data_IF_070017814364
#
_entry.id   IF_070017814364
#
_cell.length_a   1.000
_cell.length_b   1.000
_cell.length_c   1.000
_cell.angle_alpha   90.00
_cell.angle_beta   90.00
_cell.angle_gamma   90.00
#
_symmetry.space_group_name_H-M   'P 1'
#
loop_
_entity.id
_entity.type
_entity.pdbx_description
1 polymer ?
#
# COMPACT_ATOMS: atom_id res chain seq x y z
N UNK A 1 -7.77 -16.74 -10.54
CA UNK A 1 -7.33 -15.51 -9.46
C UNK A 1 -6.76 -14.85 -10.76
N UNK A 2 -6.32 -13.59 -10.97
CA UNK A 2 -6.04 -12.37 -12.05
C UNK A 2 -4.85 -11.79 -11.68
N UNK A 3 -3.81 -12.35 -12.58
CA UNK A 3 -2.39 -11.99 -11.64
C UNK A 3 -2.15 -10.34 -12.31
N UNK A 4 -2.73 -10.28 -13.60
CA UNK A 4 -2.80 -8.82 -14.43
C UNK A 4 -3.68 -8.73 -14.81
N UNK A 5 -4.09 -7.41 -15.11
CA UNK A 5 -5.43 -6.61 -15.51
C UNK A 5 -6.05 -7.33 -16.59
N UNK A 6 -5.02 -7.82 -17.61
CA UNK A 6 -5.76 -8.81 -18.77
C UNK A 6 -6.33 -9.46 -17.96
N UNK A 7 -5.83 -10.79 -17.58
CA UNK A 7 -6.88 -11.77 -16.95
C UNK A 7 -8.18 -11.18 -16.41
N UNK A 8 -8.47 -10.68 -15.69
CA UNK A 8 -9.47 -9.51 -14.77
C UNK A 8 -10.33 -9.17 -16.40
N UNK A 9 -9.47 -8.59 -17.15
CA UNK A 9 -10.60 -7.67 -17.86
C UNK A 9 -11.46 -8.69 -19.08
N UNK A 10 -10.13 -9.91 -19.90
CA UNK A 10 -10.93 -11.08 -20.52
C UNK A 10 -11.83 -11.82 -19.91
N UNK A 11 -11.79 -11.53 -18.73
CA UNK A 11 -12.89 -12.64 -18.09
C UNK A 11 -14.22 -11.98 -17.35
N UNK A 12 -13.95 -10.59 -17.11
CA UNK A 12 -15.50 -10.04 -16.96
C UNK A 12 -16.13 -9.38 -18.30
N UNK A 13 -15.42 -8.93 -19.43
CA UNK A 13 -16.22 -8.42 -20.81
C UNK A 13 -15.74 -9.16 -21.64
N UNK A 14 -14.48 -10.16 -21.73
CA UNK A 14 -14.35 -11.12 -22.87
C UNK A 14 -13.62 -10.25 -23.59
N UNK A 15 -12.94 -8.81 -23.67
CA UNK A 15 -12.25 -8.32 -24.30
C UNK A 15 -10.53 -8.67 -24.23
N UNK A 16 -9.82 -8.81 -25.21
CA UNK A 16 -8.09 -9.33 -24.80
C UNK A 16 -7.51 -7.95 -25.19
N UNK A 17 -6.93 -7.14 -24.14
CA UNK A 17 -6.03 -6.21 -24.50
C UNK A 17 -4.68 -6.69 -24.02
N UNK A 18 -3.77 -6.73 -24.89
CA UNK A 18 -2.26 -7.45 -24.53
C UNK A 18 -1.80 -6.23 -23.38
N UNK A 19 -1.95 -4.76 -23.63
CA UNK A 19 -1.58 -3.96 -23.09
C UNK A 19 -1.62 -4.39 -21.35
N UNK A 20 -2.70 -4.88 -21.21
CA UNK A 20 -3.04 -5.10 -19.50
C UNK A 20 -1.97 -5.95 -18.88
N UNK A 21 -0.88 -6.67 -19.71
CA UNK A 21 -0.42 -7.57 -18.89
C UNK A 21 1.04 -6.88 -18.43
N UNK A 22 0.86 -6.25 -19.05
CA UNK A 22 1.50 -5.18 -17.98
C UNK A 22 1.34 -4.63 -16.96
N UNK A 23 -0.10 -4.63 -16.39
CA UNK A 23 -0.46 -4.45 -14.90
C UNK A 23 -0.54 -5.27 -14.28
N UNK A 24 0.17 -5.61 -13.32
CA UNK A 24 -0.15 -6.75 -12.18
C UNK A 24 -1.40 -5.96 -11.44
N UNK A 25 -2.42 -6.87 -11.16
CA UNK A 25 -3.32 -6.98 -10.44
C UNK A 25 -3.06 -6.23 -9.03
N UNK A 26 -1.83 -6.92 -8.50
CA UNK A 26 -1.56 -6.78 -6.91
C UNK A 26 -1.23 -4.99 -6.97
N UNK A 27 0.08 -5.22 -7.62
CA UNK A 27 0.59 -3.58 -7.61
C UNK A 27 -0.75 -2.57 -7.74
N UNK A 28 -1.74 -2.81 -9.06
CA UNK A 28 -2.86 -1.68 -9.34
C UNK A 28 -3.75 -1.65 -7.93
N UNK A 29 -4.29 -2.74 -7.43
CA UNK A 29 -4.88 -2.78 -6.38
C UNK A 29 -4.46 -1.67 -5.05
N UNK A 30 -2.93 -2.14 -4.85
CA UNK A 30 -2.11 -1.55 -4.06
C UNK A 30 -1.79 0.18 -3.83
N UNK A 31 -1.98 0.53 -5.24
CA UNK A 31 -1.76 1.81 -5.91
C UNK A 31 -3.26 2.41 -5.47
N UNK A 32 -4.08 1.65 -5.77
CA UNK A 32 -5.84 2.25 -5.41
C UNK A 32 -6.09 2.64 -3.64
N UNK A 33 -5.90 1.23 -3.27
CA UNK A 33 -5.78 1.70 -1.69
C UNK A 33 -4.72 2.26 -1.40
N UNK A 34 -3.28 3.05 -1.73
CA UNK A 34 -2.80 4.36 -1.57
C UNK A 34 -4.11 5.34 -1.59
N UNK A 35 -4.36 5.75 -2.77
CA UNK A 35 -5.21 7.17 -3.09
C UNK A 35 -6.45 6.93 -2.45
N UNK A 36 -6.87 5.53 -2.13
CA UNK A 36 -8.43 6.06 -1.38
C UNK A 36 -7.86 6.23 0.23
N UNK A 37 -6.86 5.43 0.37
CA UNK A 37 -6.52 5.82 1.98
C UNK A 37 -5.97 7.09 1.99
N UNK A 38 -5.33 8.53 1.27
CA UNK A 38 -5.07 8.61 1.26
C UNK A 38 -6.17 10.05 1.11
N UNK A 39 -7.81 9.22 0.87
CA UNK A 39 -8.96 10.23 0.82
C UNK A 39 -9.38 10.20 1.84
N UNK A 40 -9.27 9.12 2.55
CA UNK A 40 -10.24 8.93 3.86
C UNK A 40 -9.31 9.73 5.11
N UNK A 41 -7.75 9.62 4.99
CA UNK A 41 -6.93 10.47 5.54
C UNK A 41 -7.53 12.30 5.67
N UNK A 42 -7.37 12.25 4.63
CA UNK A 42 -7.72 14.02 4.22
C UNK A 42 -9.37 14.17 4.79
N UNK A 43 -10.02 13.75 5.09
CA UNK A 43 -11.70 13.21 5.19
C UNK A 43 -11.31 13.28 6.95
N UNK A 44 -10.62 13.02 7.42
CA UNK A 44 -10.66 12.89 9.08
C UNK A 44 -9.84 14.11 9.51
N UNK A 45 -8.48 14.52 8.86
CA UNK A 45 -7.78 15.36 9.24
C UNK A 45 -8.57 17.01 9.01
N UNK A 46 -9.33 17.23 7.82
CA UNK A 46 -10.22 18.24 7.92
C UNK A 46 -11.44 18.34 8.75
N UNK A 47 -11.90 17.08 9.21
CA UNK A 47 -13.02 17.04 10.65
C UNK A 47 -12.44 17.49 11.58
N UNK A 48 -11.07 17.02 11.85
CA UNK A 48 -10.23 17.31 13.35
C UNK A 48 -10.07 19.04 13.22
N UNK A 49 -9.09 19.05 12.16
CA UNK A 49 -9.02 20.64 11.73
C UNK A 49 -10.38 21.95 12.10
N UNK A 50 -11.79 21.35 11.71
CA UNK A 50 -12.94 21.81 12.25
C UNK A 50 -12.90 21.27 13.45
N UNK A 51 -12.44 20.93 14.44
CA UNK A 51 -12.57 20.89 15.52
C UNK A 51 -11.37 21.25 16.79
N UNK A 52 -10.67 22.68 15.92
CA UNK A 52 -9.55 23.04 16.60
C UNK A 52 -8.12 22.13 17.02
N UNK A 53 -7.52 20.69 15.94
CA UNK A 53 -7.17 19.81 16.98
C UNK A 53 -5.75 20.21 16.32
N UNK A 54 -5.92 21.32 14.93
CA UNK A 54 -4.67 21.23 14.39
C UNK A 54 -4.36 22.82 13.94
N UNK A 55 -3.46 23.95 13.87
CA UNK A 55 -2.78 25.01 13.85
C UNK A 55 -2.72 24.68 12.11
N UNK A 56 -3.00 25.81 11.67
CA UNK A 56 -2.36 25.99 9.80
C UNK A 56 -1.07 26.94 9.96
N UNK A 57 -0.14 26.52 9.24
CA UNK A 57 0.99 27.38 8.72
C UNK A 57 1.23 28.03 7.03
N UNK A 58 1.09 29.66 7.46
CA UNK A 58 1.65 30.82 6.27
C UNK A 58 2.90 29.66 6.15
N UNK A 59 2.42 29.56 4.21
CA UNK A 59 3.93 29.04 3.47
C UNK A 59 3.79 30.21 2.43
N UNK A 60 5.08 30.73 1.78
CA UNK A 60 5.39 31.20 0.60
C UNK A 60 5.79 30.41 -0.77
N UNK A 61 4.50 30.12 -1.50
CA UNK A 61 4.55 29.59 -2.17
C UNK A 61 5.14 30.80 -3.90
N UNK A 62 5.71 30.40 -4.55
CA UNK A 62 5.76 31.00 -5.83
C UNK A 62 4.91 30.97 -6.75
N UNK A 63 3.97 31.42 -7.15
CA UNK A 63 3.60 31.53 -8.34
C UNK A 63 3.49 31.80 -9.65
N UNK A 64 3.29 30.66 -10.49
CA UNK A 64 3.85 31.47 -11.91
C UNK A 64 5.28 31.60 -12.64
N UNK A 65 5.93 31.19 -11.56
CA UNK A 65 7.45 31.02 -12.36
C UNK A 65 7.28 30.39 -13.79
N UNK A 66 8.48 30.15 -14.78
CA UNK A 66 8.58 29.21 -15.46
C UNK A 66 8.87 28.13 -15.23
N UNK A 67 8.67 27.36 -16.56
CA UNK A 67 8.92 25.76 -16.01
C UNK A 67 10.71 25.64 -15.81
N UNK A 68 10.71 25.70 -14.77
CA UNK A 68 12.59 25.11 -14.64
C UNK A 68 13.02 24.19 -15.37
N UNK A 69 14.96 24.34 -15.63
CA UNK A 69 15.35 23.32 -16.69
C UNK A 69 15.20 21.85 -15.89
N UNK A 70 15.39 22.01 -14.72
CA UNK A 70 15.33 20.87 -13.86
C UNK A 70 14.08 20.08 -13.97
N UNK A 71 13.00 20.92 -14.00
CA UNK A 71 11.58 20.09 -14.01
C UNK A 71 11.68 19.61 -15.91
N UNK A 72 12.09 20.72 -16.62
CA UNK A 72 12.18 20.10 -18.00
C UNK A 72 12.77 18.74 -18.39
N UNK A 73 14.20 18.87 -17.60
CA UNK A 73 14.88 17.63 -17.78
C UNK A 73 14.45 16.16 -17.14
N UNK A 74 13.44 16.57 -15.59
CA UNK A 74 12.93 15.32 -15.01
C UNK A 74 12.05 14.74 -16.16
N UNK A 75 10.99 15.78 -16.59
CA UNK A 75 9.96 15.14 -17.05
C UNK A 75 10.65 14.74 -18.28
N UNK A 76 11.46 14.68 -19.28
CA UNK A 76 12.50 14.18 -20.28
C UNK A 76 12.67 12.47 -20.00
N UNK A 77 12.80 12.74 -18.52
CA UNK A 77 14.07 11.38 -18.46
C UNK A 77 12.88 10.22 -18.20
N UNK A 78 11.95 10.50 -17.22
CA UNK A 78 10.64 10.17 -16.44
C UNK A 78 9.55 9.28 -18.23
N UNK A 79 9.53 10.34 -18.92
CA UNK A 79 8.73 10.32 -20.36
C UNK A 79 9.35 9.37 -21.37
N UNK A 80 11.37 9.79 -20.84
CA UNK A 80 12.18 8.35 -22.16
C UNK A 80 12.17 7.48 -21.52
N UNK A 81 12.57 7.05 -19.89
CA UNK A 81 12.01 5.83 -19.16
C UNK A 81 10.26 5.40 -19.23
N UNK A 82 9.73 5.96 -19.51
CA UNK A 82 8.29 5.71 -19.73
C UNK A 82 8.11 4.75 -21.22
N UNK A 83 8.67 5.49 -22.21
CA UNK A 83 8.38 5.14 -23.49
C UNK A 83 9.35 4.43 -23.71
N UNK A 84 10.38 4.28 -23.26
CA UNK A 84 11.41 3.08 -23.78
C UNK A 84 11.07 1.95 -23.31
N UNK A 85 10.70 1.16 -21.89
CA UNK A 85 10.30 0.53 -21.09
C UNK A 85 8.84 0.32 -21.40
N UNK A 86 8.07 0.81 -21.33
CA UNK A 86 6.23 0.63 -21.13
C UNK A 86 5.79 0.79 -22.47
N UNK A 87 5.89 1.60 -23.48
CA UNK A 87 6.18 1.93 -24.84
C UNK A 87 6.22 0.83 -25.55
N UNK A 88 8.05 0.62 -25.32
CA UNK A 88 8.86 0.13 -25.55
C UNK A 88 8.38 -1.93 -25.80
N UNK A 89 7.68 -1.99 -23.98
CA UNK A 89 7.27 -3.65 -24.47
C UNK A 89 5.90 -3.63 -25.00
N UNK A 90 5.94 -2.76 -26.40
CA UNK A 90 4.52 -3.08 -27.46
C UNK A 90 5.35 -3.44 -28.46
N UNK A 91 6.21 -3.09 -28.39
CA UNK A 91 7.25 -2.81 -29.71
C UNK A 91 8.02 -4.35 -30.14
N UNK A 92 8.82 -5.20 -28.91
CA UNK A 92 9.65 -6.39 -28.06
C UNK A 92 8.94 -7.50 -28.41
N UNK A 93 9.44 -8.45 -29.14
CA UNK A 93 8.50 -9.69 -29.02
C UNK A 93 8.66 -9.92 -27.88
N UNK A 94 8.37 -11.23 -27.36
CA UNK A 94 7.67 -12.05 -26.07
C UNK A 94 7.87 -11.15 -24.67
N UNK A 95 8.02 -9.14 -24.70
CA UNK A 95 8.04 -8.54 -23.76
C UNK A 95 7.07 -8.60 -23.05
N UNK A 96 5.55 -8.84 -23.56
CA UNK A 96 4.49 -8.89 -22.64
C UNK A 96 4.19 -10.59 -22.42
N UNK A 97 5.00 -11.12 -22.69
CA UNK A 97 4.72 -12.72 -22.36
C UNK A 97 5.64 -12.86 -20.98
N UNK A 98 6.58 -12.15 -20.91
CA UNK A 98 8.01 -12.44 -19.51
C UNK A 98 7.64 -10.96 -19.21
N UNK A 99 6.80 -9.72 -18.59
CA UNK A 99 7.33 -8.77 -18.42
C UNK A 99 7.64 -8.48 -16.61
N UNK A 100 7.81 -9.04 -15.90
CA UNK A 100 8.95 -9.10 -15.16
C UNK A 100 10.28 -8.91 -15.41
N UNK A 101 10.95 -10.06 -16.22
CA UNK A 101 11.76 -9.69 -16.22
C UNK A 101 12.42 -8.94 -17.83
N UNK A 102 11.65 -8.11 -18.25
CA UNK A 102 11.49 -7.42 -19.18
C UNK A 102 11.93 -5.92 -18.48
N UNK A 103 10.69 -5.94 -17.77
CA UNK A 103 10.97 -4.52 -17.03
C UNK A 103 12.96 -4.03 -16.51
N UNK A 104 13.14 -5.56 -15.82
CA UNK A 104 14.45 -5.39 -15.34
C UNK A 104 15.79 -5.65 -16.30
N UNK A 105 15.44 -5.52 -17.36
CA UNK A 105 16.60 -6.08 -18.36
C UNK A 105 17.14 -4.47 -19.11
N UNK A 106 17.82 -4.48 -19.52
CA UNK A 106 18.52 -3.35 -20.82
C UNK A 106 17.72 -3.06 -21.62
N UNK A 107 16.56 -3.96 -22.38
CA UNK A 107 15.67 -3.86 -23.60
C UNK A 107 14.96 -2.95 -23.28
N UNK A 108 14.67 -1.90 -24.43
CA UNK A 108 13.66 -1.33 -24.82
C UNK A 108 13.54 -0.53 -26.12
N UNK A 109 12.72 0.10 -25.95
CA UNK A 109 12.57 1.20 -27.22
C UNK A 109 13.56 2.58 -27.61
N UNK A 110 14.48 3.10 -27.77
CA UNK A 110 14.76 4.25 -27.69
C UNK A 110 14.19 5.22 -28.80
N UNK A 111 13.58 4.91 -29.67
CA UNK A 111 12.72 6.35 -30.50
C UNK A 111 11.43 6.18 -29.43
N UNK A 112 10.85 5.22 -28.58
CA UNK A 112 9.63 5.20 -28.05
C UNK A 112 9.90 6.36 -26.86
N UNK A 113 11.12 5.61 -26.19
CA UNK A 113 11.80 6.94 -25.29
C UNK A 113 11.64 8.39 -25.70
N UNK A 114 12.68 8.42 -26.79
CA UNK A 114 12.84 9.81 -27.28
C UNK A 114 11.35 10.52 -27.38
N UNK A 115 10.72 9.76 -28.04
CA UNK A 115 9.39 10.58 -28.67
C UNK A 115 8.40 10.98 -27.15
N UNK A 116 8.09 9.89 -26.36
CA UNK A 116 7.40 10.17 -24.90
C UNK A 116 8.46 11.29 -24.35
N UNK A 117 9.52 11.26 -24.39
CA UNK A 117 10.06 12.56 -23.91
C UNK A 117 9.78 13.83 -24.21
N UNK A 118 9.86 14.17 -25.38
CA UNK A 118 9.91 15.17 -25.77
C UNK A 118 8.64 15.66 -25.94
N UNK A 119 7.56 14.73 -25.69
CA UNK A 119 6.00 14.84 -25.74
C UNK A 119 6.06 15.14 -24.13
N UNK A 120 6.58 14.96 -22.99
CA UNK A 120 6.23 14.87 -21.29
C UNK A 120 7.20 16.31 -20.94
N UNK A 121 8.25 16.68 -22.11
CA UNK A 121 8.38 18.07 -22.09
C UNK A 121 7.72 19.09 -23.22
N UNK A 122 6.95 19.06 -23.80
CA UNK A 122 6.37 19.51 -24.41
C UNK A 122 4.86 20.04 -23.86
N UNK A 123 4.07 18.98 -22.91
CA UNK A 123 3.38 18.95 -22.03
C UNK A 123 3.39 19.63 -20.85
N UNK A 124 4.72 19.46 -20.26
CA UNK A 124 5.21 20.61 -19.06
C UNK A 124 5.08 21.45 -19.11
N UNK A 125 5.95 22.17 -20.10
CA UNK A 125 6.72 23.40 -20.62
C UNK A 125 4.74 24.39 -21.35
N UNK A 126 4.20 23.51 -21.67
CA UNK A 126 2.82 23.93 -22.03
C UNK A 126 1.70 24.45 -20.84
N UNK A 127 1.87 23.31 -20.26
CA UNK A 127 1.08 23.58 -18.91
C UNK A 127 1.62 24.98 -17.82
N UNK A 128 2.99 25.27 -17.60
CA UNK A 128 3.68 26.25 -16.81
C UNK A 128 3.67 27.36 -17.79
N UNK A 129 3.37 27.49 -19.22
CA UNK A 129 3.39 28.73 -20.25
C UNK A 129 1.98 29.11 -19.76
N UNK A 130 0.84 28.37 -19.69
CA UNK A 130 -0.56 28.90 -19.21
C UNK A 130 -0.79 29.45 -17.83
N UNK A 131 0.10 29.09 -17.19
CA UNK A 131 -0.05 29.48 -15.39
C UNK A 131 0.97 30.65 -15.41
N UNK A 132 2.00 30.76 -16.26
CA UNK A 132 3.19 32.30 -16.22
C UNK A 132 2.42 33.22 -16.13
N UNK A 133 3.06 34.04 -15.30
CA UNK A 133 2.54 35.51 -14.66
C UNK A 133 3.59 36.29 -15.46
N UNK A 134 3.33 37.55 -15.92
CA UNK A 134 4.59 38.50 -16.17
C UNK A 134 5.45 38.62 -15.13
N UNK A 135 4.94 38.44 -14.01
CA UNK A 135 6.01 37.93 -12.87
C UNK A 135 5.77 37.36 -11.78
N UNK A 136 6.82 36.62 -11.26
CA UNK A 136 6.28 35.62 -10.36
C UNK A 136 5.69 36.53 -8.93
N UNK A 137 4.64 35.62 -8.86
CA UNK A 137 4.47 36.45 -7.19
C UNK A 137 4.32 35.14 -6.26
N UNK A 138 5.25 36.06 -5.14
CA UNK A 138 4.66 34.96 -3.66
C UNK A 138 4.16 35.54 -2.82
N UNK A 139 3.17 34.07 -2.62
CA UNK A 139 1.99 34.32 -2.09
C UNK A 139 1.92 33.74 -1.23
N UNK A 140 1.27 34.28 0.22
CA UNK A 140 0.95 33.77 1.38
C UNK A 140 0.44 32.64 1.24
N UNK A 141 0.43 31.14 1.47
CA UNK A 141 -0.75 30.67 1.68
C UNK A 141 -0.66 29.76 2.77
N UNK A 142 -2.19 29.90 3.20
CA UNK A 142 -2.32 28.80 4.79
C UNK A 142 -2.69 27.38 4.02
N UNK A 143 -1.24 26.57 4.53
CA UNK A 143 -0.98 24.91 4.14
C UNK A 143 -1.97 24.88 5.82
N UNK A 144 -2.77 23.68 5.23
CA UNK A 144 -3.48 22.99 6.39
C UNK A 144 -2.62 21.51 6.24
N UNK A 145 -2.97 20.53 7.46
CA UNK A 145 -2.37 19.18 7.40
C UNK A 145 -3.45 18.60 6.67
N UNK A 146 -4.47 18.46 6.06
CA UNK A 146 -5.18 17.71 5.09
C UNK A 146 -4.46 17.88 3.65
N UNK A 147 -3.78 19.45 3.46
CA UNK A 147 -3.02 19.59 2.21
C UNK A 147 -2.02 18.67 1.99
N UNK A 148 -1.03 18.03 3.35
CA UNK A 148 -0.03 17.43 3.20
C UNK A 148 -0.13 16.19 3.29
N UNK A 149 -1.44 15.51 2.88
CA UNK A 149 -1.68 13.94 2.83
C UNK A 149 -0.84 12.91 1.82
N UNK A 150 -0.62 14.32 0.29
CA UNK A 150 -0.09 13.57 -0.78
C UNK A 150 1.59 13.16 -0.01
N UNK A 151 1.92 14.08 0.32
CA UNK A 151 3.36 14.35 1.28
C UNK A 151 3.07 13.35 2.16
N UNK A 152 2.68 13.06 3.10
CA UNK A 152 3.05 11.89 4.38
C UNK A 152 2.99 10.68 3.34
N UNK A 153 1.72 10.43 2.24
CA UNK A 153 1.89 9.32 1.31
C UNK A 153 2.94 8.75 0.97
N UNK A 154 4.16 9.77 0.16
CA UNK A 154 4.90 9.94 -0.64
C UNK A 154 6.10 9.47 0.66
N UNK A 155 6.04 9.76 1.86
CA UNK A 155 6.90 9.54 2.77
C UNK A 155 7.11 7.99 3.66
N UNK A 156 5.42 8.16 4.14
CA UNK A 156 5.43 6.59 3.95
C UNK A 156 5.88 5.57 3.24
N UNK A 157 5.68 5.86 1.91
CA UNK A 157 5.49 4.83 0.67
C UNK A 157 7.46 4.94 0.78
N UNK A 158 7.99 5.98 1.17
CA UNK A 158 9.71 6.06 0.71
C UNK A 158 10.17 5.28 1.78
N UNK A 159 9.94 5.83 2.86
CA UNK A 159 10.38 5.17 4.12
C UNK A 159 9.88 3.58 4.73
N UNK A 160 9.12 3.32 3.70
CA UNK A 160 8.66 2.22 4.18
C UNK A 160 9.33 1.10 3.04
N UNK A 161 9.41 1.16 2.08
CA UNK A 161 10.28 0.94 1.05
C UNK A 161 11.79 0.42 1.02
N UNK A 162 12.55 1.39 1.88
CA UNK A 162 13.74 1.58 2.37
C UNK A 162 14.08 1.17 3.41
N UNK A 163 12.67 0.79 4.63
CA UNK A 163 12.93 -0.17 5.96
C UNK A 163 12.59 -1.33 5.26
N UNK A 164 12.19 -1.77 4.64
CA UNK A 164 11.45 -2.71 4.17
C UNK A 164 12.87 -3.98 3.60
N UNK A 165 13.77 -3.01 2.46
CA UNK A 165 14.85 -3.18 1.90
C UNK A 165 15.73 -3.56 3.51
N UNK A 166 16.62 -2.77 3.98
CA UNK A 166 17.33 -2.73 5.28
C UNK A 166 17.12 -3.79 6.06
N UNK A 167 15.73 -3.72 6.21
CA UNK A 167 15.77 -5.07 7.22
C UNK A 167 15.90 -6.43 6.38
N UNK A 168 15.47 -6.52 5.32
CA UNK A 168 15.40 -7.92 4.65
C UNK A 168 17.10 -8.40 4.61
N UNK A 169 18.18 -7.42 4.22
CA UNK A 169 19.25 -7.44 3.78
C UNK A 169 20.30 -7.70 5.67
N UNK A 170 19.36 -7.18 6.41
CA UNK A 170 19.87 -7.44 7.56
C UNK A 170 19.24 -8.76 8.17
N UNK A 171 18.38 -9.24 7.98
CA UNK A 171 18.08 -10.73 7.76
C UNK A 171 18.98 -11.73 7.01
N UNK A 172 18.74 -11.76 5.88
CA UNK A 172 19.51 -11.94 5.14
C UNK A 172 21.16 -11.60 4.40
N UNK A 173 21.99 -11.57 5.83
CA UNK A 173 23.31 -10.93 5.48
C UNK A 173 24.05 -11.98 4.69
N UNK A 174 24.35 -13.52 4.47
CA UNK A 174 24.79 -13.95 3.69
C UNK A 174 24.50 -13.92 2.16
N UNK A 175 22.95 -13.68 1.73
CA UNK A 175 22.84 -13.73 0.43
C UNK A 175 23.52 -12.22 0.26
N UNK A 176 23.18 -11.04 0.91
CA UNK A 176 23.88 -9.80 0.93
C UNK A 176 25.62 -9.56 0.63
N UNK A 177 25.90 -10.43 1.20
CA UNK A 177 27.46 -10.73 0.93
C UNK A 177 27.86 -11.52 -0.01
N UNK A 178 26.96 -12.30 -0.54
CA UNK A 178 27.49 -12.85 -2.20
C UNK A 178 27.09 -12.33 -3.59
N UNK A 179 25.81 -11.20 -3.16
CA UNK A 179 25.69 -10.10 -4.38
C UNK A 179 25.33 -9.10 -3.88
N UNK A 180 26.06 -8.01 -3.12
CA UNK A 180 25.73 -6.87 -2.72
C UNK A 180 24.58 -5.85 -3.52
N UNK A 181 25.42 -6.16 -4.92
CA UNK A 181 24.43 -5.37 -6.16
C UNK A 181 23.12 -5.58 -6.06
N UNK A 182 22.99 -7.11 -6.74
CA UNK A 182 21.68 -7.49 -6.85
C UNK A 182 21.16 -7.65 -5.97
N UNK A 183 21.33 -7.89 -4.31
CA UNK A 183 20.33 -7.65 -3.34
C UNK A 183 19.95 -6.42 -2.87
N UNK A 184 20.35 -5.50 -3.30
CA UNK A 184 20.43 -4.02 -2.89
C UNK A 184 19.07 -3.63 -4.16
N UNK A 185 19.15 -3.73 -5.62
CA UNK A 185 18.68 -3.26 -6.39
C UNK A 185 17.22 -4.09 -7.14
N UNK A 186 17.79 -5.32 -6.02
CA UNK A 186 16.11 -6.56 -6.51
C UNK A 186 15.09 -5.71 -6.22
N UNK A 187 13.65 -5.99 -6.68
CA UNK A 187 12.50 -5.27 -5.99
C UNK A 187 12.01 -6.72 -5.41
N UNK A 188 12.10 -7.79 -5.16
CA UNK A 188 12.09 -8.73 -3.98
C UNK A 188 12.70 -8.48 -2.68
N UNK A 189 12.49 -9.64 -2.14
CA UNK A 189 13.05 -9.25 -0.32
C UNK A 189 12.78 -8.07 -0.30
N UNK A 190 11.60 -8.09 0.71
CA UNK A 190 11.14 -7.10 1.54
C UNK A 190 10.57 -7.18 2.87
N UNK A 191 11.05 -6.94 3.90
CA UNK A 191 10.77 -7.22 5.43
C UNK A 191 9.74 -6.29 5.78
N UNK A 192 8.68 -6.79 5.81
CA UNK A 192 7.38 -5.98 6.73
C UNK A 192 7.60 -5.16 7.95
N UNK A 193 8.45 -5.78 8.72
CA UNK A 193 8.57 -4.88 9.84
C UNK A 193 9.57 -3.65 10.07
N UNK A 194 10.22 -4.16 8.96
CA UNK A 194 11.53 -3.30 8.69
C UNK A 194 10.87 -1.72 8.06
N UNK A 195 9.55 -2.15 6.66
CA UNK A 195 9.21 -1.17 6.89
C UNK A 195 7.91 -0.10 7.47
N UNK A 196 7.40 -1.08 7.70
CA UNK A 196 6.61 -0.36 9.28
C UNK A 196 7.07 0.41 9.99
N UNK A 197 8.45 0.21 10.83
CA UNK A 197 9.13 0.72 11.60
C UNK A 197 9.79 1.83 10.81
N UNK A 198 10.44 1.85 9.93
CA UNK A 198 10.87 3.35 9.40
C UNK A 198 10.29 3.86 9.05
N UNK A 199 8.86 3.70 8.31
CA UNK A 199 7.52 4.41 7.53
C UNK A 199 6.84 5.34 8.93
N UNK A 200 6.95 4.79 9.91
CA UNK A 200 6.22 5.19 10.98
C UNK A 200 6.93 6.35 11.46
N UNK A 201 8.93 5.88 11.50
CA UNK A 201 9.16 6.85 12.49
C UNK A 201 9.56 8.35 11.21
N UNK A 202 9.59 7.99 10.06
CA UNK A 202 10.05 8.94 8.70
C UNK A 202 8.54 9.53 8.75
N UNK A 203 7.37 9.39 8.56
CA UNK A 203 6.37 10.35 9.04
C UNK A 203 6.14 10.96 10.31
N UNK A 204 6.51 10.08 11.42
CA UNK A 204 6.62 11.00 12.62
C UNK A 204 7.59 12.73 12.56
N UNK A 205 8.68 12.33 11.97
CA UNK A 205 9.43 13.70 12.06
C UNK A 205 9.02 14.04 10.54
N UNK A 206 8.31 13.63 10.24
CA UNK A 206 7.66 14.78 8.94
C UNK A 206 6.47 15.80 9.61
N UNK A 207 5.86 15.02 10.31
CA UNK A 207 4.40 15.48 10.95
C UNK A 207 5.09 16.04 12.11
N UNK A 208 6.06 16.33 12.62
CA UNK A 208 6.86 17.23 13.71
C UNK A 208 7.22 18.49 13.36
N UNK A 209 8.49 18.41 11.93
CA UNK A 209 8.50 19.61 10.99
C UNK A 209 8.17 20.28 10.75
N UNK A 210 6.33 19.75 10.85
CA UNK A 210 5.53 20.88 10.49
C UNK A 210 4.22 20.98 11.72
N UNK A 211 4.68 20.95 12.93
CA UNK A 211 3.83 21.01 13.72
C UNK A 211 2.59 20.55 13.75
N UNK A 212 2.54 19.20 13.12
CA UNK A 212 0.84 19.12 13.31
C UNK A 212 1.65 17.43 14.15
N UNK A 213 0.13 17.82 15.72
CA UNK A 213 -0.20 17.22 16.48
C UNK A 213 0.20 15.45 16.51
N UNK A 214 1.65 14.79 16.74
CA UNK A 214 1.79 13.57 16.53
C UNK A 214 0.70 12.71 16.70
N UNK A 215 -0.59 12.62 18.09
CA UNK A 215 -1.34 11.91 18.87
C UNK A 215 -2.66 12.04 17.93
N UNK A 216 -3.20 13.23 17.39
CA UNK A 216 -4.02 13.56 16.72
C UNK A 216 -4.21 13.77 15.15
N UNK A 217 -2.80 12.84 14.95
CA UNK A 217 -2.63 12.49 13.58
C UNK A 217 -3.01 10.97 13.48
N UNK A 218 -2.28 10.71 14.96
CA UNK A 218 -2.61 9.08 14.79
C UNK A 218 -3.76 8.77 15.26
N UNK A 219 -4.75 8.91 15.71
CA UNK A 219 -6.24 9.22 15.46
C UNK A 219 -6.39 9.48 14.52
N UNK A 220 -6.51 10.48 13.47
CA UNK A 220 -6.73 10.19 12.00
C UNK A 220 -6.53 9.13 11.23
N UNK A 221 -5.56 8.51 11.43
CA UNK A 221 -4.65 7.63 11.03
C UNK A 221 -5.15 6.27 11.27
N UNK A 222 -6.03 6.38 12.41
CA UNK A 222 -6.54 4.99 13.37
C UNK A 222 -7.74 4.44 11.88
N UNK A 223 -8.13 5.25 11.60
CA UNK A 223 -9.59 4.68 10.60
C UNK A 223 -8.96 4.15 9.24
N UNK A 224 -7.92 5.57 8.97
CA UNK A 224 -7.34 5.32 7.97
C UNK A 224 -6.40 3.61 7.45
N UNK A 225 -5.85 3.44 8.81
CA UNK A 225 -5.00 2.08 8.58
C UNK A 225 -5.93 0.55 8.28
N UNK A 226 -7.41 0.50 8.87
CA UNK A 226 -8.12 -0.26 8.71
C UNK A 226 -8.50 -0.21 7.33
N UNK A 227 -8.79 0.75 6.69
CA UNK A 227 -9.52 0.82 5.71
C UNK A 227 -8.21 0.21 4.39
N UNK A 228 -6.91 1.12 4.58
CA UNK A 228 -6.08 0.66 3.73
C UNK A 228 -5.14 -0.90 3.97
N UNK A 229 -5.52 -1.05 4.75
CA UNK A 229 -5.40 -2.78 5.35
C UNK A 229 -6.53 -3.93 4.57
N UNK A 230 -7.53 -3.34 4.12
CA UNK A 230 -9.04 -3.75 3.92
C UNK A 230 -8.74 -4.00 2.40
N UNK A 231 -8.19 -2.58 1.79
CA UNK A 231 -8.25 -2.10 0.13
C UNK A 231 -7.29 -2.69 -0.08
N UNK A 232 -5.79 -2.89 1.25
CA UNK A 232 -4.64 -3.43 0.53
C UNK A 232 -4.97 -4.92 0.26
N UNK A 233 -5.79 -5.79 0.59
CA UNK A 233 -5.71 -7.19 0.64
C UNK A 233 -6.82 -7.84 -0.42
N UNK A 234 -7.30 -6.61 -0.62
CA UNK A 234 -8.22 -7.26 -2.14
C UNK A 234 -7.12 -7.36 -3.43
N UNK A 235 -5.92 -6.70 -2.92
CA UNK A 235 -4.67 -6.98 -4.04
C UNK A 235 -4.11 -8.40 -4.35
N UNK A 236 -3.78 -8.93 -2.96
CA UNK A 236 -3.62 -10.05 -2.53
C UNK A 236 -4.52 -11.12 -2.63
N UNK A 237 -5.78 -11.37 -2.61
CA UNK A 237 -7.13 -11.87 -3.17
C UNK A 237 -7.13 -12.17 -4.55
N UNK A 238 -7.28 -10.96 -5.37
CA UNK A 238 -7.31 -10.93 -6.69
C UNK A 238 -6.00 -11.60 -7.90
N UNK A 239 -4.81 -11.45 -7.05
CA UNK A 239 -3.49 -11.90 -7.37
C UNK A 239 -3.29 -13.38 -7.32
N UNK A 240 -3.70 -13.77 -6.34
CA UNK A 240 -3.56 -15.17 -5.28
C UNK A 240 -1.87 -15.05 -4.71
N UNK A 241 -1.38 -14.08 -3.98
CA UNK A 241 -0.03 -13.99 -3.85
C UNK A 241 0.41 -14.67 -3.03
N UNK A 242 -0.19 -15.38 -2.56
CA UNK A 242 0.37 -16.72 -1.39
C UNK A 242 -0.31 -16.41 0.24
N UNK A 243 -1.29 -15.44 0.12
CA UNK A 243 -1.80 -14.96 1.54
C UNK A 243 -2.69 -16.06 1.93
N UNK A 244 -3.16 -17.50 1.63
CA UNK A 244 -4.25 -18.26 1.65
C UNK A 244 -4.07 -18.63 3.17
N UNK A 245 -4.71 -19.76 3.72
CA UNK A 245 -5.02 -20.14 4.98
C UNK A 245 -4.36 -21.91 4.86
N UNK A 246 -4.32 -22.40 6.04
CA UNK A 246 -4.20 -23.59 5.53
C UNK A 246 -5.72 -24.75 5.05
N UNK A 247 -4.94 -26.00 4.84
CA UNK A 247 -6.22 -26.82 3.87
C UNK A 247 -7.62 -26.94 4.45
N UNK A 248 -8.71 -26.43 3.89
CA UNK A 248 -9.94 -26.64 4.42
C UNK A 248 -10.90 -27.81 3.86
N UNK A 249 -11.20 -28.92 4.70
CA UNK A 249 -11.80 -30.17 4.05
C UNK A 249 -13.45 -29.81 4.69
N UNK A 250 -13.69 -28.60 5.77
CA UNK A 250 -14.80 -28.80 5.96
C UNK A 250 -16.03 -28.18 5.12
N UNK A 251 -17.12 -28.88 5.10
CA UNK A 251 -18.31 -28.59 4.04
C UNK A 251 -18.89 -26.98 5.09
N UNK A 252 -19.30 -26.22 3.84
CA UNK A 252 -19.46 -24.72 4.00
C UNK A 252 -20.68 -24.44 4.74
N UNK A 253 -20.40 -23.62 5.94
CA UNK A 253 -21.62 -23.47 6.99
C UNK A 253 -22.84 -22.77 5.96
N UNK A 254 -22.81 -22.13 5.42
CA UNK A 254 -24.11 -21.78 4.63
C UNK A 254 -24.05 -22.25 3.09
N UNK A 255 -25.03 -22.18 2.44
CA UNK A 255 -25.75 -22.63 1.11
C UNK A 255 -25.77 -21.55 0.03
N UNK A 256 -25.93 -20.70 0.49
CA UNK A 256 -26.21 -19.56 -0.27
C UNK A 256 -24.69 -18.84 -0.71
N UNK A 257 -23.92 -18.82 0.23
CA UNK A 257 -22.05 -18.35 -0.02
C UNK A 257 -21.84 -18.78 -1.09
N UNK A 258 -20.83 -18.11 -2.38
CA UNK A 258 -19.86 -18.91 -2.82
C UNK A 258 -18.66 -19.55 -2.48
N UNK A 259 -18.78 -20.92 -3.37
CA UNK A 259 -17.56 -21.72 -2.77
C UNK A 259 -16.43 -21.31 -2.71
N UNK A 260 -15.58 -20.25 -3.14
CA UNK A 260 -14.88 -19.45 -3.37
C UNK A 260 -14.55 -18.90 -1.77
N UNK A 261 -15.78 -18.66 -1.10
CA UNK A 261 -15.35 -17.73 -0.12
C UNK A 261 -15.22 -18.66 1.30
N UNK A 262 -15.63 -19.53 1.45
CA UNK A 262 -15.63 -20.71 2.30
C UNK A 262 -13.86 -21.64 2.05
N UNK A 263 -14.07 -21.93 0.43
CA UNK A 263 -12.47 -22.79 0.21
C UNK A 263 -12.47 -22.79 -1.18
N UNK A 264 -11.31 -22.18 -1.46
CA UNK A 264 -10.54 -21.92 -2.81
C UNK A 264 -8.73 -22.76 -3.12
N UNK A 265 -8.88 -23.00 -4.06
CA UNK A 265 -7.85 -23.53 -4.71
C UNK A 265 -7.01 -22.75 -5.45
N UNK A 266 -7.58 -21.32 -5.05
CA UNK A 266 -6.49 -20.05 -5.94
C UNK A 266 -6.18 -20.60 -7.63
N UNK A 267 -7.06 -21.13 -8.30
CA UNK A 267 -6.35 -21.30 -9.92
C UNK A 267 -5.89 -19.73 -10.48
N UNK A 268 -5.11 -19.89 -10.97
CA UNK A 268 -4.07 -19.03 -11.72
C UNK A 268 -3.66 -18.26 -10.90
N UNK A 269 -2.83 -18.43 -9.74
CA UNK A 269 -2.02 -17.53 -8.77
C UNK A 269 -0.65 -17.14 -9.03
N UNK A 270 -0.94 -16.16 -9.10
CA UNK A 270 0.71 -14.97 -9.24
C UNK A 270 1.59 -15.75 -8.80
N UNK A 271 1.54 -16.58 -7.97
CA UNK A 271 3.28 -17.80 -7.36
C UNK A 271 3.19 -18.85 -8.17
N UNK A 272 2.67 -18.97 -9.02
CA UNK A 272 2.61 -20.55 -9.51
C UNK A 272 2.65 -21.74 -8.65
N UNK A 273 2.25 -21.46 -7.15
CA UNK A 273 2.10 -22.66 -6.53
C UNK A 273 1.37 -23.41 -7.21
N UNK A 274 1.29 -25.19 -6.86
CA UNK A 274 0.69 -26.14 -6.20
C UNK A 274 0.64 -27.09 -8.12
N UNK A 275 -0.27 -27.60 -8.46
CA UNK A 275 0.05 -28.56 -9.39
C UNK A 275 -0.59 -27.99 -10.65
N UNK A 276 0.16 -28.59 -11.97
CA UNK A 276 -0.52 -27.72 -13.14
C UNK A 276 -2.07 -28.27 -13.80
N UNK A 277 -2.76 -27.01 -13.94
CA UNK A 277 -4.54 -27.00 -14.55
C UNK A 277 -4.41 -27.93 -16.14
N UNK A 278 -5.09 -29.09 -16.18
CA UNK A 278 -5.14 -29.85 -17.15
C UNK A 278 -4.87 -29.08 -18.87
N UNK A 279 -4.38 -28.91 -19.53
CA UNK A 279 -4.91 -27.96 -20.57
C UNK A 279 -4.83 -26.65 -20.85
N UNK A 280 -4.07 -26.37 -19.56
CA UNK A 280 -3.63 -24.64 -19.80
C UNK A 280 -2.14 -24.43 -20.10
N UNK A 281 -2.37 -23.26 -21.18
CA UNK A 281 -1.30 -22.80 -21.51
C UNK A 281 -0.54 -21.98 -21.44
N UNK A 282 0.14 -21.46 -21.07
CA UNK A 282 1.09 -20.31 -20.56
C UNK A 282 1.32 -19.84 -19.34
N UNK A 283 1.54 -18.76 -18.92
CA UNK A 283 1.85 -18.54 -17.15
C UNK A 283 0.07 -18.25 -16.63
N UNK A 284 1.18 -18.93 -15.24
CA UNK A 284 -0.17 -18.54 -13.99
C UNK A 284 -1.11 -19.83 -14.56
N UNK A 285 -0.60 -21.31 -14.77
CA UNK A 285 -1.35 -22.25 -14.96
C UNK A 285 -1.64 -23.25 -13.94
N UNK A 286 -1.34 -22.94 -12.73
CA UNK A 286 -1.30 -23.25 -11.63
C UNK A 286 -2.69 -23.20 -10.62
N UNK A 287 -2.47 -24.63 -9.71
CA UNK A 287 -3.62 -24.16 -8.50
C UNK A 287 -3.05 -25.40 -7.68
N UNK A 288 -3.60 -24.76 -6.09
CA UNK A 288 -3.32 -25.82 -5.42
C UNK A 288 -4.63 -27.28 -5.17
N UNK A 289 -3.62 -28.43 -4.59
CA UNK A 289 -3.83 -29.58 -4.84
C UNK A 289 -5.26 -29.49 -4.14
N UNK A 290 -5.30 -29.11 -2.90
CA UNK A 290 -5.75 -29.02 -1.84
C UNK A 290 -6.70 -28.11 -1.85
N UNK A 291 -7.91 -27.45 -1.36
CA UNK A 291 -8.46 -26.30 -0.44
C UNK A 291 -8.38 -25.69 0.24
N UNK A 292 -7.80 -24.68 0.22
CA UNK A 292 -7.92 -23.90 1.70
C UNK A 292 -8.84 -22.30 2.49
N UNK A 293 -8.53 -22.48 3.20
CA UNK A 293 -9.24 -21.40 3.90
C UNK A 293 -9.17 -19.76 3.06
N UNK A 294 -10.43 -19.05 2.42
CA UNK A 294 -9.31 -17.41 1.74
C UNK A 294 -9.39 -16.42 3.01
N UNK A 295 -7.92 -16.60 3.14
CA UNK A 295 -7.78 -15.84 4.53
C UNK A 295 -8.00 -14.55 4.12
N UNK A 296 -7.03 -14.36 3.01
CA UNK A 296 -6.80 -12.74 2.19
C UNK A 296 -8.36 -12.30 2.10
N UNK A 297 -9.36 -13.18 1.65
CA UNK A 297 -11.12 -12.74 1.99
C UNK A 297 -11.74 -12.42 3.26
N UNK A 298 -11.14 -12.96 4.17
CA UNK A 298 -11.67 -12.77 5.69
C UNK A 298 -11.36 -11.45 6.33
N UNK A 299 -9.66 -11.50 6.02
CA UNK A 299 -8.87 -9.99 6.37
C UNK A 299 -9.85 -9.00 5.62
N UNK A 300 -10.52 -9.05 3.99
CA UNK A 300 -11.16 -8.19 3.72
C UNK A 300 -12.05 -7.91 4.54
N UNK A 301 -12.99 -8.35 4.73
CA UNK A 301 -14.72 -8.39 5.46
C UNK A 301 -13.86 -8.12 6.42
N UNK A 302 -13.34 -8.49 7.26
CA UNK A 302 -13.31 -8.28 9.01
C UNK A 302 -12.64 -6.69 8.78
N UNK A 303 -11.65 -6.37 8.68
CA UNK A 303 -10.73 -5.11 8.08
C UNK A 303 -12.30 -3.83 7.84
N UNK A 304 -12.81 -4.10 6.46
CA UNK A 304 -14.28 -3.23 6.47
C UNK A 304 -14.58 -3.23 7.40
N UNK A 305 -15.75 -3.95 7.91
CA UNK A 305 -16.34 -3.95 9.21
C UNK A 305 -15.67 -3.75 10.22
N UNK A 306 -14.50 -3.66 10.49
CA UNK A 306 -14.07 -2.70 11.86
C UNK A 306 -13.73 -1.27 11.03
N UNK A 307 -13.16 -0.93 10.24
CA UNK A 307 -13.29 0.58 9.63
C UNK A 307 -14.85 1.04 9.81
N UNK A 308 -16.34 0.16 9.61
CA UNK A 308 -16.99 0.83 9.53
C UNK A 308 -17.61 1.10 10.48
N UNK A 309 -17.58 0.23 12.05
CA UNK A 309 -17.31 0.10 13.27
C UNK A 309 -16.93 1.66 13.38
N UNK A 310 -15.17 1.90 13.41
CA UNK A 310 -14.63 2.59 13.84
C UNK A 310 -15.25 4.20 13.00
N UNK A 311 -15.33 4.13 11.80
CA UNK A 311 -15.64 5.09 11.80
C UNK A 311 -17.21 5.73 11.55
N UNK A 312 -18.43 5.15 12.04
CA UNK A 312 -19.13 5.04 12.80
C UNK A 312 -19.33 6.04 14.41
N UNK A 313 -18.45 5.02 15.54
CA UNK A 313 -17.87 6.02 16.48
C UNK A 313 -17.16 7.06 16.81
N UNK A 314 -16.50 7.43 15.52
CA UNK A 314 -15.45 8.61 15.67
C UNK A 314 -15.48 9.34 15.94
N UNK A 315 -16.55 9.99 15.53
CA UNK A 315 -17.64 11.29 16.24
C UNK A 315 -17.99 11.35 17.71
N UNK A 316 -18.34 10.25 18.52
CA UNK A 316 -18.65 9.95 19.55
C UNK A 316 -17.19 9.94 20.69
N UNK A 317 -16.09 9.59 19.95
CA UNK A 317 -14.89 9.71 20.70
C UNK A 317 -14.03 10.97 20.52
N UNK A 318 -14.27 11.86 21.80
CA UNK A 318 -13.63 13.55 22.04
C UNK A 318 -12.23 13.13 22.54
N UNK A 319 -11.71 12.06 23.44
CA UNK A 319 -10.31 11.95 24.00
C UNK A 319 -9.01 11.57 23.15
N UNK A 320 -8.17 12.39 22.68
CA UNK A 320 -6.99 11.82 22.31
C UNK A 320 -6.57 10.40 22.71
N UNK A 321 -5.82 9.53 21.47
CA UNK A 321 -5.85 8.62 22.17
C UNK A 321 -6.41 7.67 21.84
N UNK A 322 -8.04 7.44 22.21
CA UNK A 322 -8.76 6.62 21.99
C UNK A 322 -8.80 5.93 20.74
N UNK A 323 -8.87 6.40 19.68
CA UNK A 323 -9.25 6.16 18.89
C UNK A 323 -7.71 4.87 18.25
N UNK A 324 -6.43 5.44 18.51
CA UNK A 324 -5.35 4.64 18.43
C UNK A 324 -5.46 3.65 19.35
N UNK A 325 -5.65 3.85 20.02
CA UNK A 325 -6.08 2.68 21.14
C UNK A 325 -7.00 1.76 20.62
N UNK A 326 -7.99 1.87 19.93
CA UNK A 326 -9.63 0.82 19.39
C UNK A 326 -8.42 0.35 18.39
N UNK A 327 -7.80 0.83 17.09
CA UNK A 327 -7.57 0.62 16.54
C UNK A 327 -5.92 -0.80 16.55
N UNK A 328 -5.28 -0.21 17.39
CA UNK A 328 -4.65 -1.48 17.99
C UNK A 328 -4.94 -3.00 18.51
N UNK A 329 -6.44 -2.67 19.00
CA UNK A 329 -6.77 -3.68 19.42
C UNK A 329 -7.25 -4.66 18.43
N UNK A 330 -8.45 -3.35 17.39
CA UNK A 330 -8.84 -4.30 16.38
C UNK A 330 -7.81 -5.15 15.20
N UNK A 331 -6.68 -3.79 15.19
CA UNK A 331 -5.87 -5.19 14.26
C UNK A 331 -5.10 -6.44 14.76
N UNK A 332 -4.62 -5.88 16.16
CA UNK A 332 -3.90 -7.09 16.44
C UNK A 332 -5.19 -8.29 16.57
N UNK A 333 -6.25 -8.10 17.54
CA UNK A 333 -7.30 -9.19 17.62
C UNK A 333 -7.38 -10.04 16.05
N UNK A 334 -7.40 -9.05 15.39
CA UNK A 334 -7.80 -9.56 13.67
C UNK A 334 -6.40 -10.48 13.31
N UNK A 335 -5.55 -9.96 13.24
CA UNK A 335 -4.22 -10.60 12.86
C UNK A 335 -3.96 -11.96 14.02
N UNK A 336 -4.49 -11.70 15.35
CA UNK A 336 -4.26 -12.94 16.51
C UNK A 336 -5.07 -14.37 15.83
N UNK A 337 -6.64 -13.64 15.32
CA UNK A 337 -7.41 -14.65 15.16
C UNK A 337 -7.14 -15.26 13.65
N UNK A 338 -6.97 -14.55 12.71
CA UNK A 338 -6.77 -14.69 11.12
C UNK A 338 -5.08 -16.02 11.18
N UNK A 339 -4.17 -15.75 12.29
CA UNK A 339 -3.25 -16.33 12.25
C UNK A 339 -3.77 -18.05 12.66
N UNK A 340 -4.60 -18.17 13.45
CA UNK A 340 -4.73 -19.47 13.41
C UNK A 340 -4.98 -20.33 12.57
N UNK A 341 -5.46 -19.86 11.16
CA UNK A 341 -6.13 -20.17 10.13
C UNK A 341 -4.96 -20.33 8.64
N UNK A 342 -3.81 -19.73 9.41
CA UNK A 342 -3.61 -19.29 8.22
C UNK A 342 -2.10 -20.44 8.01
N UNK A 343 -0.98 -20.67 7.50
CA UNK A 343 0.25 -21.18 7.04
C UNK A 343 1.62 -20.57 7.35
N UNK A 344 1.97 -20.46 8.34
CA UNK A 344 2.88 -19.80 9.16
C UNK A 344 3.91 -20.50 9.97
N UNK A 345 4.97 -20.46 10.43
CA UNK A 345 5.99 -20.71 10.92
C UNK A 345 6.06 -20.43 12.41
N UNK A 346 5.73 -21.70 13.17
CA UNK A 346 5.53 -21.58 14.64
C UNK A 346 6.97 -21.62 15.14
N UNK A 347 7.26 -21.14 16.35
CA UNK A 347 8.62 -20.90 17.02
C UNK A 347 8.21 -22.41 18.00
N UNK A 348 9.37 -23.09 17.47
CA UNK A 348 9.08 -24.42 18.21
C UNK A 348 9.81 -24.63 19.78
N UNK A 349 10.90 -23.91 19.72
CA UNK A 349 11.62 -23.34 21.15
C UNK A 349 10.46 -22.75 22.23
N UNK A 350 9.54 -21.93 21.98
CA UNK A 350 8.57 -21.35 23.05
C UNK A 350 7.46 -22.40 23.56
N UNK A 351 6.87 -22.05 24.55
CA UNK A 351 5.76 -22.43 25.38
C UNK A 351 4.55 -22.17 24.33
N UNK A 352 3.66 -23.10 24.24
CA UNK A 352 2.29 -23.19 23.03
C UNK A 352 2.69 -22.82 21.43
N UNK A 353 4.51 -22.92 21.08
CA UNK A 353 4.47 -22.49 19.45
C UNK A 353 3.88 -21.89 19.36
N UNK A 354 4.00 -20.31 19.53
CA UNK A 354 3.55 -19.34 19.14
C UNK A 354 3.94 -18.81 17.77
N UNK A 355 3.40 -18.17 16.73
CA UNK A 355 3.91 -17.65 15.31
C UNK A 355 4.09 -16.42 15.65
N UNK A 356 5.34 -15.77 14.76
CA UNK A 356 5.77 -14.18 15.61
C UNK A 356 4.77 -13.62 15.16
N UNK A 357 3.39 -13.55 14.15
CA UNK A 357 2.41 -12.92 13.96
C UNK A 357 1.93 -12.93 15.53
N UNK A 358 1.19 -13.78 16.47
CA UNK A 358 0.83 -13.58 17.27
C UNK A 358 1.38 -13.28 18.26
N UNK A 359 2.56 -13.28 18.23
CA UNK A 359 3.31 -12.30 19.63
C UNK A 359 3.36 -11.06 19.33
N UNK A 360 3.33 -10.27 18.12
CA UNK A 360 3.12 -8.67 17.91
C UNK A 360 1.88 -8.35 17.91
N UNK A 361 0.27 -9.40 17.79
CA UNK A 361 -0.50 -9.50 17.76
C UNK A 361 -1.42 -8.80 19.29
N UNK A 362 -0.61 -9.81 19.96
CA UNK A 362 -0.69 -9.56 21.51
C UNK A 362 -0.27 -8.37 22.01
N UNK A 363 0.78 -8.47 21.90
CA UNK A 363 1.88 -6.58 21.65
C UNK A 363 0.91 -5.56 21.72
N UNK A 364 0.11 -5.67 20.10
CA UNK A 364 -0.66 -4.72 19.73
C UNK A 364 -2.12 -4.39 20.66
N UNK A 365 -2.69 -5.46 21.15
CA UNK A 365 -3.04 -5.44 21.67
C UNK A 365 -3.44 -4.90 23.19
N UNK A 366 -2.26 -5.57 24.05
CA UNK A 366 -1.64 -4.58 25.48
C UNK A 366 -1.59 -3.04 25.50
N UNK A 367 -0.89 -3.06 23.99
CA UNK A 367 -0.34 -1.18 24.20
C UNK A 367 -1.70 -0.52 23.52
N UNK A 368 -2.79 -1.14 22.78
CA UNK A 368 -4.03 -0.54 22.49
C UNK A 368 -5.00 -0.54 24.18
N UNK A 369 -4.99 -1.34 24.59
CA UNK A 369 -6.08 -1.77 26.39
C UNK A 369 -4.84 -0.18 27.03
N UNK A 370 -3.31 -0.13 27.31
CA UNK A 370 -2.72 1.04 27.61
C UNK A 370 -3.39 2.34 27.49
N UNK A 371 -3.88 2.20 25.93
CA UNK A 371 -3.80 4.00 25.16
C UNK A 371 -5.18 3.63 26.16
N UNK A 372 -6.23 3.10 25.77
CA UNK A 372 -7.49 2.82 26.68
C UNK A 372 -7.61 3.88 28.10
N UNK A 373 -6.70 3.10 28.48
CA UNK A 373 -6.73 3.91 30.07
C UNK A 373 -6.33 4.89 30.37
N UNK A 374 -4.68 5.27 29.78
CA UNK A 374 -3.70 6.05 30.30
C UNK A 374 -4.04 7.80 28.92
N UNK A 375 -5.06 7.46 27.82
CA UNK A 375 -5.24 8.52 27.03
C UNK A 375 -5.41 9.78 27.67
N UNK A 376 -6.58 9.80 29.13
CA UNK A 376 -7.30 11.00 29.88
C UNK A 376 -5.50 11.61 30.73
N UNK A 377 -5.34 10.43 31.01
CA UNK A 377 -3.61 11.12 31.30
C UNK A 377 -3.01 11.70 30.99
N UNK A 378 -2.40 11.05 29.82
CA UNK A 378 -1.56 11.51 28.45
C UNK A 378 -1.68 12.90 28.06
N UNK A 379 -2.90 13.12 27.82
CA UNK A 379 -3.59 14.00 26.45
C UNK A 379 -4.78 14.40 27.21
N UNK A 380 -4.62 15.27 28.56
CA UNK A 380 -5.84 15.98 29.15
C UNK A 380 -6.08 16.87 27.73
N UNK A 381 -7.81 17.24 27.53
CA UNK A 381 -8.42 17.91 26.43
C UNK A 381 -8.08 19.14 26.85
N UNK A 382 -7.00 19.56 25.93
CA UNK A 382 -6.56 21.26 26.08
C UNK A 382 -7.29 21.82 24.78
N UNK A 383 -8.27 22.56 25.11
CA UNK A 383 -9.06 23.44 24.65
C UNK A 383 -7.98 24.54 23.99
N UNK A 384 -7.58 24.37 22.72
CA UNK A 384 -6.93 25.46 21.81
C UNK A 384 -8.34 26.15 21.63
N UNK A 385 -8.16 27.20 21.97
CA UNK A 385 -8.86 28.50 21.89
C UNK A 385 -9.04 29.00 20.71
N UNK A 386 -9.70 29.23 19.49
CA UNK A 386 -8.92 29.84 18.18
C UNK A 386 -8.53 31.04 18.23
#
# INVERSE_FOLDING_TARGET
MYPNLYYLVDDLFGVKLNGLKLINSFGFFVAIAFVASGYVLYLELKRKEALGHFTSKEEKIIIGAPASKSDLITNFIFGYLFGYKIVGAFTIENALNNTQSYILSLEGNMLAGLLIGALMVYVKWREKNKEKLDKPETRILTVWPHDRVGEVVLQAALWGFIGAKIFHNLENIDDLVKDPIGSLISFSGLTFYGGLILATIGVIVYIRKHNISVIHFADAMSPTMLFAYAAGRIGCHVSGDGDWGIPNFAPKPFDWLPDWTWSSTYAHNVVNQGVHIPGCEGNYCNELPVPVFPTTFYEIIIMFLLFAIMWSVRKKITQPGILTGIYLIFAGGERFFIEKIRVNNKYMSLPFQPTQAELISTFLILIGIVFLIQSKRWFPKTIVKP
#
